data_IF_723150448115
#
_entry.id   IF_723150448115
#
_cell.length_a   1.000
_cell.length_b   1.000
_cell.length_c   1.000
_cell.angle_alpha   90.00
_cell.angle_beta   90.00
_cell.angle_gamma   90.00
#
_symmetry.space_group_name_H-M   'P 1'
#
loop_
_entity.id
_entity.type
_entity.pdbx_description
1 polymer ?
#
# COMPACT_ATOMS: atom_id res chain seq x y z
N UNK A 1 32.35 19.08 -15.43
CA UNK A 1 32.52 20.57 -13.93
C UNK A 1 31.40 21.30 -13.78
N UNK A 2 31.53 21.21 -12.51
CA UNK A 2 31.50 22.16 -11.65
C UNK A 2 31.11 21.46 -9.92
N UNK A 3 32.24 22.02 -9.26
CA UNK A 3 32.48 22.43 -8.06
C UNK A 3 32.14 23.18 -6.98
N UNK A 4 31.80 22.12 -6.16
CA UNK A 4 30.66 23.25 -4.95
C UNK A 4 31.48 22.40 -3.61
N UNK A 5 31.87 23.14 -3.06
CA UNK A 5 33.15 22.89 -1.57
C UNK A 5 32.00 23.59 -1.05
N UNK A 6 31.80 22.69 0.22
CA UNK A 6 30.96 23.38 1.01
C UNK A 6 31.48 23.17 2.65
N UNK A 7 31.74 24.06 3.43
CA UNK A 7 33.06 23.93 4.53
C UNK A 7 31.70 24.73 5.33
N UNK A 8 32.68 24.39 7.26
CA UNK A 8 32.12 25.13 8.28
C UNK A 8 30.53 24.62 8.54
N UNK A 9 29.81 24.37 9.80
CA UNK A 9 30.73 24.62 11.13
C UNK A 9 30.37 23.11 12.27
N UNK A 10 30.83 22.98 12.83
CA UNK A 10 30.88 22.08 14.01
C UNK A 10 31.07 23.04 15.17
N UNK A 11 29.56 23.27 15.90
CA UNK A 11 29.94 23.99 17.39
C UNK A 11 28.44 24.01 17.46
N UNK A 12 28.39 23.10 18.60
CA UNK A 12 27.74 22.80 19.54
C UNK A 12 26.95 21.76 20.40
N UNK A 13 27.80 21.49 21.43
CA UNK A 13 27.97 20.53 22.67
C UNK A 13 27.42 21.49 24.33
N UNK A 14 26.45 21.80 24.58
CA UNK A 14 26.48 22.66 25.59
C UNK A 14 26.06 21.34 26.68
N UNK A 15 26.63 20.74 27.78
CA UNK A 15 26.61 19.34 28.70
C UNK A 15 26.24 20.54 29.39
N UNK A 16 25.29 20.50 29.48
CA UNK A 16 24.24 20.69 31.11
C UNK A 16 24.62 20.37 32.04
N UNK A 17 26.04 20.37 32.52
CA UNK A 17 26.24 19.66 33.50
C UNK A 17 25.64 19.73 35.21
N UNK A 18 24.91 18.87 35.50
CA UNK A 18 24.37 18.85 37.25
C UNK A 18 25.52 19.13 37.95
N UNK A 19 26.26 20.23 37.89
CA UNK A 19 27.62 20.06 39.02
C UNK A 19 27.02 21.26 40.03
N UNK A 20 25.83 21.60 40.13
CA UNK A 20 24.92 22.28 41.35
C UNK A 20 24.41 21.91 42.60
N UNK A 21 23.77 20.39 42.32
CA UNK A 21 23.77 19.46 43.43
C UNK A 21 24.49 18.88 43.89
N UNK A 22 25.30 18.51 43.48
CA UNK A 22 26.66 17.63 44.00
C UNK A 22 27.48 18.66 44.64
N UNK A 23 27.43 20.16 44.16
CA UNK A 23 28.62 21.25 45.20
C UNK A 23 27.85 21.59 46.58
N UNK A 24 26.30 21.39 46.36
CA UNK A 24 25.80 21.28 47.57
C UNK A 24 25.69 20.42 48.51
N UNK A 25 25.79 19.10 48.42
CA UNK A 25 25.83 18.26 49.23
C UNK A 25 26.99 17.73 49.89
N UNK A 26 28.32 18.46 48.86
CA UNK A 26 29.40 18.14 49.59
C UNK A 26 29.70 19.55 50.72
N UNK A 27 29.27 20.60 50.89
CA UNK A 27 28.87 21.65 51.73
C UNK A 27 27.96 21.63 52.90
N UNK A 28 27.06 20.83 52.34
CA UNK A 28 26.31 19.89 53.82
C UNK A 28 26.93 19.30 54.26
N UNK A 29 27.99 17.99 53.89
CA UNK A 29 28.61 16.90 54.13
C UNK A 29 29.92 18.34 55.54
N UNK A 30 30.56 19.05 54.95
CA UNK A 30 31.52 19.53 55.75
C UNK A 30 30.54 20.53 57.29
N UNK A 31 29.95 21.22 56.56
CA UNK A 31 28.98 21.47 57.90
C UNK A 31 28.47 20.54 58.97
N UNK A 32 28.31 19.34 58.34
CA UNK A 32 28.01 18.51 59.68
C UNK A 32 29.31 17.90 60.49
N UNK A 33 30.04 17.51 59.48
CA UNK A 33 31.80 16.98 59.71
C UNK A 33 32.44 17.84 61.07
N UNK A 34 31.69 18.80 61.51
CA UNK A 34 32.66 19.88 62.08
C UNK A 34 31.95 19.79 64.08
N UNK A 35 30.85 19.16 64.17
CA UNK A 35 30.26 19.08 65.37
C UNK A 35 30.73 17.34 65.92
N UNK A 36 31.65 17.80 65.98
CA UNK A 36 31.83 16.31 67.27
C UNK A 36 33.46 16.13 67.75
N UNK A 37 33.48 17.07 68.34
CA UNK A 37 34.85 17.26 70.01
C UNK A 37 33.94 17.50 71.04
N UNK A 38 33.55 16.29 72.43
CA UNK A 38 34.27 16.26 73.29
C UNK A 38 32.91 15.26 74.01
N UNK A 39 33.46 14.05 74.86
CA UNK A 39 33.94 14.09 75.99
C UNK A 39 33.96 12.51 76.45
N UNK A 40 35.25 12.14 77.58
CA UNK A 40 35.67 11.25 77.98
C UNK A 40 34.24 10.48 78.67
N UNK A 41 33.98 9.53 78.81
CA UNK A 41 33.76 8.61 79.83
C UNK A 41 34.02 6.93 79.80
N UNK A 42 34.13 6.44 80.32
CA UNK A 42 34.48 5.02 81.02
C UNK A 42 33.31 3.51 80.13
N UNK A 43 34.20 2.66 79.76
CA UNK A 43 33.65 1.75 80.05
C UNK A 43 32.47 1.44 81.15
N UNK A 44 31.20 0.55 80.86
CA UNK A 44 31.04 -0.89 80.42
C UNK A 44 29.36 -0.91 80.35
N UNK A 45 29.13 -2.13 79.23
CA UNK A 45 28.03 -2.89 79.96
C UNK A 45 26.50 -2.24 78.66
N UNK A 46 26.87 -2.35 77.34
CA UNK A 46 25.53 -2.90 76.39
C UNK A 46 26.00 -2.93 75.32
N UNK A 47 26.37 -4.22 74.99
CA UNK A 47 26.22 -4.76 74.15
C UNK A 47 24.89 -6.10 73.58
N UNK A 48 24.15 -5.55 74.14
CA UNK A 48 22.55 -6.53 74.12
C UNK A 48 21.50 -5.43 73.63
N UNK A 49 21.50 -4.68 72.73
CA UNK A 49 20.32 -3.58 72.55
C UNK A 49 20.89 -3.11 70.84
N UNK A 50 21.91 -3.25 70.30
CA UNK A 50 22.43 -3.43 69.08
C UNK A 50 22.05 -4.34 68.15
N UNK A 51 22.52 -5.25 68.54
CA UNK A 51 22.43 -6.79 67.94
C UNK A 51 21.37 -7.07 67.29
N UNK A 52 19.96 -6.86 67.87
CA UNK A 52 18.66 -6.80 67.50
C UNK A 52 17.93 -6.04 66.57
N UNK A 53 18.38 -4.63 66.56
CA UNK A 53 18.24 -3.71 65.47
C UNK A 53 18.51 -3.55 64.16
N UNK A 54 20.12 -4.22 63.63
CA UNK A 54 20.33 -4.70 62.78
C UNK A 54 20.31 -5.91 62.17
N UNK A 55 19.31 -6.65 62.89
CA UNK A 55 18.62 -7.84 61.90
C UNK A 55 17.48 -7.21 61.73
N UNK A 56 16.63 -6.74 62.16
CA UNK A 56 15.00 -6.28 61.49
C UNK A 56 15.20 -5.55 60.64
N UNK A 57 16.26 -4.29 60.36
CA UNK A 57 17.09 -3.39 59.30
C UNK A 57 17.23 -4.16 58.06
N UNK A 58 18.41 -5.44 58.28
CA UNK A 58 18.25 -5.96 57.52
C UNK A 58 17.59 -7.29 56.42
N UNK A 59 17.11 -7.77 57.36
CA UNK A 59 15.47 -8.22 57.16
C UNK A 59 14.33 -7.58 56.25
N UNK A 60 14.09 -6.38 56.61
CA UNK A 60 13.47 -5.10 56.14
C UNK A 60 14.00 -4.63 54.40
N UNK A 61 15.10 -4.37 54.34
CA UNK A 61 15.85 -4.06 53.28
C UNK A 61 16.26 -5.41 51.97
N UNK A 62 16.38 -6.57 52.78
CA UNK A 62 16.14 -7.79 52.03
C UNK A 62 14.84 -7.67 51.25
N UNK A 63 13.80 -7.88 51.98
CA UNK A 63 12.30 -7.62 51.79
C UNK A 63 11.67 -6.60 50.68
N UNK A 64 12.02 -5.83 50.65
CA UNK A 64 12.17 -4.45 50.20
C UNK A 64 13.05 -4.62 48.58
N UNK A 65 14.17 -5.35 48.51
CA UNK A 65 14.90 -5.42 47.56
C UNK A 65 14.36 -6.90 46.48
N UNK A 66 13.68 -7.45 46.98
CA UNK A 66 13.34 -8.75 46.57
C UNK A 66 11.86 -8.75 45.66
N UNK A 67 11.02 -7.83 46.53
CA UNK A 67 9.86 -7.04 46.43
C UNK A 67 9.87 -6.08 44.93
N UNK A 68 11.26 -5.19 44.93
CA UNK A 68 11.51 -4.51 43.76
C UNK A 68 12.42 -5.27 42.64
N UNK A 69 12.64 -6.35 42.99
CA UNK A 69 13.22 -7.37 41.81
C UNK A 69 11.69 -7.86 41.27
N UNK A 70 10.91 -8.76 41.86
CA UNK A 70 9.81 -8.87 41.33
C UNK A 70 8.76 -7.97 40.63
N UNK A 71 8.60 -6.73 41.24
CA UNK A 71 7.71 -5.24 40.57
C UNK A 71 8.97 -5.49 38.78
N UNK A 72 10.05 -5.04 39.04
CA UNK A 72 10.97 -5.08 37.80
C UNK A 72 10.45 -6.40 36.82
N UNK A 73 10.55 -7.37 37.57
CA UNK A 73 10.50 -8.48 36.50
C UNK A 73 9.25 -8.59 35.50
N UNK A 74 7.78 -8.50 36.91
CA UNK A 74 7.08 -8.11 35.85
C UNK A 74 6.40 -6.97 35.16
N UNK A 75 7.39 -5.88 35.31
CA UNK A 75 7.42 -4.68 33.98
C UNK A 75 7.84 -4.89 33.10
N UNK A 76 8.78 -6.24 33.16
CA UNK A 76 9.67 -6.24 32.13
C UNK A 76 8.95 -7.62 31.51
N UNK A 77 7.98 -8.48 31.57
CA UNK A 77 7.04 -9.00 31.45
C UNK A 77 5.74 -8.17 30.48
N UNK A 78 5.84 -7.36 31.15
CA UNK A 78 4.42 -6.52 30.84
C UNK A 78 4.83 -5.89 29.47
N UNK A 79 6.17 -5.15 29.27
CA UNK A 79 6.38 -4.31 27.95
C UNK A 79 6.66 -5.90 26.71
N UNK A 80 7.40 -6.84 27.16
CA UNK A 80 7.51 -8.05 26.46
C UNK A 80 5.96 -8.23 25.60
N UNK A 81 5.13 -8.26 26.66
CA UNK A 81 3.44 -8.99 26.10
C UNK A 81 2.74 -7.74 24.88
N UNK A 82 3.43 -6.48 25.62
CA UNK A 82 2.53 -5.39 24.71
C UNK A 82 3.59 -5.43 23.17
N UNK A 83 4.77 -5.66 23.42
CA UNK A 83 5.56 -5.96 22.11
C UNK A 83 5.16 -6.86 21.25
N UNK A 84 5.34 -8.06 21.74
CA UNK A 84 4.45 -9.25 20.65
C UNK A 84 3.37 -8.74 20.60
N UNK A 85 1.98 -8.25 21.16
CA UNK A 85 0.83 -7.91 20.50
C UNK A 85 0.90 -6.97 19.46
N UNK A 86 1.76 -5.77 19.56
CA UNK A 86 2.70 -5.05 18.50
C UNK A 86 2.71 -5.61 17.05
N UNK A 87 3.59 -6.73 17.56
CA UNK A 87 4.15 -7.60 16.79
C UNK A 87 3.32 -8.26 15.36
N UNK A 88 2.25 -9.04 16.68
CA UNK A 88 0.74 -9.67 15.87
C UNK A 88 -0.36 -9.35 15.52
N UNK A 89 -0.29 -7.92 16.12
CA UNK A 89 -1.43 -6.80 15.27
C UNK A 89 -0.93 -5.94 14.07
N UNK A 90 0.51 -6.09 13.75
CA UNK A 90 1.28 -5.82 12.71
C UNK A 90 1.26 -6.84 11.14
N UNK A 91 1.42 -7.82 11.70
CA UNK A 91 1.48 -9.07 10.92
C UNK A 91 -0.43 -9.34 10.30
N UNK A 92 -1.45 -9.39 11.43
CA UNK A 92 -2.51 -9.37 10.99
C UNK A 92 -2.89 -8.27 9.83
N UNK A 93 -2.36 -6.95 9.95
CA UNK A 93 -2.58 -6.19 9.75
C UNK A 93 -1.98 -6.22 8.03
N UNK A 94 -0.93 -6.74 7.78
CA UNK A 94 -0.19 -6.99 6.79
C UNK A 94 -0.69 -8.16 5.82
N UNK A 95 -1.14 -9.14 6.61
CA UNK A 95 -2.20 -10.02 6.13
C UNK A 95 -3.41 -9.38 5.26
N UNK A 96 -4.29 -8.79 6.35
CA UNK A 96 -5.04 -8.23 5.64
C UNK A 96 -5.12 -7.28 4.65
N UNK A 97 -3.67 -6.83 4.42
CA UNK A 97 -3.66 -5.99 3.19
C UNK A 97 -3.20 -6.36 2.13
N UNK A 98 -2.22 -7.67 2.40
CA UNK A 98 -2.03 -8.59 1.10
C UNK A 98 -3.44 -9.61 0.67
N UNK A 99 -4.45 -9.81 1.22
CA UNK A 99 -5.85 -10.37 0.67
C UNK A 99 -6.55 -9.87 0.53
N UNK A 100 -6.44 -8.29 0.79
CA UNK A 100 -7.02 -7.16 -0.05
C UNK A 100 -6.22 -6.43 -1.72
N UNK A 101 -5.33 -7.01 -1.78
CA UNK A 101 -4.88 -6.73 -2.86
C UNK A 101 -4.71 -8.01 -3.52
N UNK A 102 -4.80 -9.30 -3.38
CA UNK A 102 -4.93 -10.55 -3.78
C UNK A 102 -6.69 -10.11 -4.70
N UNK A 103 -7.38 -9.97 -3.42
CA UNK A 103 -9.19 -9.59 -3.95
C UNK A 103 -8.93 -8.99 -5.24
N UNK A 104 -8.59 -7.89 -4.87
CA UNK A 104 -8.70 -6.39 -6.19
C UNK A 104 -7.52 -7.43 -7.50
N UNK A 105 -6.72 -8.11 -7.65
CA UNK A 105 -6.36 -8.70 -8.33
C UNK A 105 -7.02 -9.47 -8.96
N UNK A 106 -7.79 -10.32 -8.31
CA UNK A 106 -9.05 -11.29 -9.12
C UNK A 106 -9.72 -10.61 -9.63
N UNK A 107 -10.57 -9.84 -9.01
CA UNK A 107 -11.30 -8.80 -9.58
C UNK A 107 -11.23 -8.20 -10.84
N UNK A 108 -9.81 -7.87 -10.82
CA UNK A 108 -9.17 -7.18 -12.14
C UNK A 108 -8.85 -8.38 -13.15
N UNK A 109 -8.97 -9.71 -12.91
CA UNK A 109 -8.73 -10.82 -13.81
C UNK A 109 -9.86 -11.17 -14.38
N UNK A 110 -10.62 -11.27 -13.62
CA UNK A 110 -12.14 -11.85 -13.70
C UNK A 110 -12.93 -10.41 -14.80
N UNK A 111 -12.91 -9.30 -14.48
CA UNK A 111 -13.24 -8.17 -15.22
C UNK A 111 -12.70 -8.69 -16.61
N UNK A 112 -11.19 -8.86 -17.30
CA UNK A 112 -10.46 -9.33 -18.12
C UNK A 112 -10.87 -10.16 -19.24
N UNK A 113 -11.28 -10.99 -18.00
CA UNK A 113 -11.78 -12.36 -18.69
C UNK A 113 -13.35 -12.07 -18.93
N UNK A 114 -14.05 -11.55 -18.33
CA UNK A 114 -15.39 -10.91 -19.07
C UNK A 114 -15.45 -10.30 -20.20
N UNK A 115 -14.38 -9.16 -20.23
CA UNK A 115 -14.54 -8.54 -21.27
C UNK A 115 -13.64 -9.35 -22.36
N UNK A 116 -12.97 -10.46 -22.41
CA UNK A 116 -12.24 -11.05 -23.52
C UNK A 116 -13.34 -12.02 -23.73
N UNK A 117 -14.45 -12.23 -23.26
CA UNK A 117 -15.84 -13.44 -23.29
C UNK A 117 -16.63 -12.55 -24.34
N UNK A 118 -16.75 -11.11 -23.82
CA UNK A 118 -18.00 -10.53 -24.04
C UNK A 118 -17.15 -9.80 -25.50
N UNK A 119 -15.86 -9.98 -25.97
CA UNK A 119 -15.16 -9.46 -27.27
C UNK A 119 -15.41 -10.86 -27.98
N UNK A 120 -15.43 -11.89 -27.50
CA UNK A 120 -15.33 -13.09 -28.43
C UNK A 120 -16.71 -13.30 -28.90
N UNK A 121 -17.73 -12.63 -27.86
CA UNK A 121 -19.05 -12.97 -28.29
C UNK A 121 -19.73 -11.88 -29.40
N UNK A 122 -19.35 -10.84 -29.20
CA UNK A 122 -19.22 -10.28 -30.17
C UNK A 122 -18.22 -10.14 -31.69
N UNK A 123 -17.70 -10.55 -31.39
CA UNK A 123 -16.68 -11.71 -32.57
C UNK A 123 -17.78 -12.57 -33.09
N UNK A 124 -18.54 -13.38 -32.50
CA UNK A 124 -19.40 -14.39 -32.88
C UNK A 124 -20.72 -13.49 -33.19
N UNK A 125 -20.93 -12.71 -33.18
CA UNK A 125 -22.40 -11.86 -33.25
C UNK A 125 -22.65 -10.57 -33.59
N UNK A 126 -21.17 -10.58 -34.63
CA UNK A 126 -21.51 -9.95 -35.79
C UNK A 126 -22.70 -10.00 -36.51
N UNK A 127 -23.74 -9.39 -36.85
CA UNK A 127 -25.04 -9.70 -37.73
C UNK A 127 -24.49 -10.12 -38.90
N UNK A 128 -24.79 -11.38 -38.95
CA UNK A 128 -24.83 -12.24 -40.92
C UNK A 128 -25.79 -11.22 -41.44
N UNK A 129 -25.13 -10.05 -41.26
CA UNK A 129 -26.33 -9.33 -42.37
C UNK A 129 -25.47 -9.53 -43.79
N UNK A 130 -26.08 -10.51 -44.48
CA UNK A 130 -25.88 -10.77 -46.09
C UNK A 130 -23.71 -10.97 -46.82
N UNK A 131 -23.34 -11.19 -45.09
CA UNK A 131 -21.88 -12.13 -45.96
C UNK A 131 -22.62 -13.89 -47.26
N UNK A 132 -23.58 -13.44 -48.15
CA UNK A 132 -23.85 -14.17 -49.30
C UNK A 132 -22.78 -13.65 -50.35
N UNK A 133 -21.43 -14.78 -50.55
CA UNK A 133 -20.89 -14.69 -51.48
C UNK A 133 -19.29 -14.20 -51.93
N UNK A 134 -18.61 -13.96 -50.93
CA UNK A 134 -17.48 -13.15 -51.31
C UNK A 134 -16.41 -15.02 -51.14
N UNK A 135 -16.80 -16.35 -51.87
CA UNK A 135 -15.86 -16.95 -52.26
C UNK A 135 -16.08 -17.79 -53.60
N UNK A 136 -16.52 -17.10 -54.58
CA UNK A 136 -16.83 -17.19 -55.73
C UNK A 136 -16.41 -16.51 -57.10
N UNK A 137 -15.35 -15.82 -57.10
CA UNK A 137 -14.97 -15.44 -57.77
C UNK A 137 -16.02 -14.16 -59.10
N UNK A 138 -17.29 -13.76 -58.83
CA UNK A 138 -17.50 -12.58 -59.81
C UNK A 138 -18.41 -11.98 -58.89
N UNK A 139 -18.10 -10.58 -58.73
CA UNK A 139 -18.77 -9.33 -58.15
C UNK A 139 -20.34 -9.16 -58.75
N UNK A 140 -21.25 -9.20 -58.38
CA UNK A 140 -22.58 -9.95 -58.84
C UNK A 140 -23.20 -8.27 -58.51
N UNK A 141 -22.68 -6.90 -57.77
CA UNK A 141 -23.84 -6.09 -57.72
C UNK A 141 -22.98 -5.14 -59.13
N UNK A 142 -23.94 -4.59 -59.45
CA UNK A 142 -24.06 -3.63 -61.02
C UNK A 142 -24.36 -2.13 -60.59
N UNK A 143 -23.59 -1.35 -60.56
CA UNK A 143 -23.49 0.43 -60.09
C UNK A 143 -23.49 1.04 -61.88
N UNK A 144 -24.83 1.91 -61.67
CA UNK A 144 -24.64 2.69 -62.29
C UNK A 144 -24.94 4.07 -62.28
N UNK A 145 -24.82 4.82 -62.98
CA UNK A 145 -25.37 6.47 -63.26
C UNK A 145 -26.17 7.10 -64.25
N UNK A 146 -27.27 7.49 -63.46
CA UNK A 146 -28.19 7.75 -64.37
C UNK A 146 -28.10 9.26 -64.87
N UNK A 147 -29.12 9.27 -65.66
CA UNK A 147 -28.92 10.79 -66.63
C UNK A 147 -29.18 11.91 -65.52
N UNK A 148 -29.33 11.75 -64.42
CA UNK A 148 -29.46 12.80 -63.57
C UNK A 148 -28.22 13.10 -62.78
N UNK A 149 -27.55 12.58 -63.10
CA UNK A 149 -25.97 11.93 -61.93
C UNK A 149 -25.53 11.42 -60.92
N UNK A 150 -27.02 10.54 -60.57
CA UNK A 150 -27.47 9.85 -59.39
C UNK A 150 -26.86 8.68 -59.55
N UNK A 151 -26.03 8.33 -58.51
CA UNK A 151 -24.82 6.70 -58.69
C UNK A 151 -26.19 5.82 -57.64
N UNK A 152 -26.71 4.42 -59.07
CA UNK A 152 -27.61 3.71 -57.86
C UNK A 152 -26.89 2.36 -58.14
N UNK A 153 -26.78 1.22 -56.82
CA UNK A 153 -26.32 -0.09 -57.09
C UNK A 153 -28.01 -0.96 -57.27
N UNK A 154 -27.61 -2.22 -58.46
CA UNK A 154 -28.38 -3.17 -58.28
C UNK A 154 -28.16 -4.24 -57.80
N UNK A 155 -28.89 -4.69 -57.42
CA UNK A 155 -28.57 -6.49 -56.66
C UNK A 155 -29.38 -7.64 -57.53
N UNK A 156 -28.48 -8.49 -57.76
CA UNK A 156 -29.53 -9.37 -58.54
C UNK A 156 -30.87 -9.55 -58.17
N UNK A 157 -31.76 -10.25 -58.65
CA UNK A 157 -33.18 -10.42 -58.52
C UNK A 157 -33.92 -9.17 -58.42
N UNK A 158 -33.49 -7.48 -58.42
CA UNK A 158 -34.30 -6.60 -58.56
C UNK A 158 -34.54 -6.35 -60.29
N UNK A 159 -36.09 -5.56 -60.27
CA UNK A 159 -36.61 -5.66 -61.42
C UNK A 159 -35.74 -4.74 -62.68
N UNK A 160 -35.03 -3.84 -62.05
CA UNK A 160 -33.91 -3.10 -63.18
C UNK A 160 -32.50 -3.78 -63.14
N UNK A 161 -32.39 -5.25 -62.92
CA UNK A 161 -30.50 -5.76 -62.92
C UNK A 161 -30.10 -6.25 -63.93
N UNK A 162 -31.35 -6.91 -64.40
CA UNK A 162 -30.96 -7.30 -66.49
C UNK A 162 -31.10 -6.39 -67.31
N UNK A 163 -31.77 -5.08 -66.72
CA UNK A 163 -31.46 -4.03 -68.04
C UNK A 163 -30.39 -2.93 -67.44
N UNK A 164 -29.96 -3.12 -66.71
CA UNK A 164 -28.54 -1.68 -66.08
C UNK A 164 -27.37 -2.58 -66.67
N UNK A 165 -26.86 -2.02 -67.55
CA UNK A 165 -25.72 -1.66 -67.66
C UNK A 165 -24.66 -0.88 -66.76
N UNK A 166 -23.80 -1.90 -66.03
CA UNK A 166 -22.59 -1.53 -65.05
C UNK A 166 -22.00 -0.57 -65.34
N UNK A 167 -21.48 0.70 -64.74
CA UNK A 167 -20.15 1.22 -65.01
C UNK A 167 -19.22 0.82 -64.20
N UNK A 168 -19.96 0.19 -62.57
CA UNK A 168 -18.92 -0.19 -61.98
C UNK A 168 -19.81 -1.69 -61.26
N UNK A 169 -18.38 -2.80 -60.89
CA UNK A 169 -19.24 -4.18 -60.07
C UNK A 169 -18.54 -4.07 -58.88
N UNK A 170 -19.32 -4.32 -57.68
CA UNK A 170 -19.30 -4.61 -56.94
C UNK A 170 -19.59 -6.20 -56.03
N UNK A 171 -18.64 -6.68 -54.87
CA UNK A 171 -18.47 -7.79 -54.78
C UNK A 171 -19.49 -8.07 -53.36
N UNK A 172 -19.54 -6.68 -52.28
CA UNK A 172 -20.67 -6.37 -51.73
C UNK A 172 -21.49 -4.94 -51.53
N UNK A 173 -22.92 -4.95 -51.15
CA UNK A 173 -23.58 -3.77 -50.78
C UNK A 173 -22.49 -2.53 -50.01
N UNK A 174 -21.73 -3.04 -49.32
CA UNK A 174 -20.51 -1.90 -48.39
C UNK A 174 -20.25 -1.24 -49.21
N UNK A 175 -19.12 -2.11 -50.03
CA UNK A 175 -18.24 -1.57 -51.38
C UNK A 175 -18.83 -0.63 -52.21
N UNK A 176 -20.02 -1.06 -52.46
CA UNK A 176 -21.10 0.10 -53.43
C UNK A 176 -21.24 1.35 -52.63
N UNK A 177 -21.95 1.21 -51.26
CA UNK A 177 -22.21 2.46 -50.30
C UNK A 177 -21.11 2.92 -50.37
N UNK A 178 -19.93 3.01 -49.95
CA UNK A 178 -18.57 3.16 -49.59
C UNK A 178 -18.24 4.00 -51.29
N UNK A 179 -18.81 3.21 -52.46
CA UNK A 179 -17.93 4.62 -53.56
C UNK A 179 -19.19 5.28 -53.68
N UNK A 180 -20.10 5.51 -52.90
CA UNK A 180 -21.49 6.57 -52.82
C UNK A 180 -22.22 5.64 -54.11
N UNK A 181 -22.84 4.68 -54.03
CA UNK A 181 -23.69 4.35 -54.84
C UNK A 181 -24.81 4.00 -53.49
N UNK A 182 -26.19 4.72 -53.91
CA UNK A 182 -27.03 3.98 -53.26
C UNK A 182 -28.33 2.99 -53.58
N UNK A 183 -28.80 2.36 -52.87
CA UNK A 183 -29.55 1.06 -53.54
C UNK A 183 -30.69 1.62 -54.40
N UNK A 184 -30.81 0.62 -55.45
CA UNK A 184 -32.37 0.86 -56.43
C UNK A 184 -33.21 0.94 -55.88
N UNK A 185 -34.46 1.67 -56.51
CA UNK A 185 -35.76 1.06 -55.68
C UNK A 185 -36.09 0.37 -56.36
N UNK A 186 -36.94 -0.52 -55.52
CA UNK A 186 -37.74 -1.60 -56.23
C UNK A 186 -37.96 -1.21 -58.23
#
# INVERSE_FOLDING_TARGET
>A
MAKAINEKEEKKRRGCGCFGCLGIIILLIILIGSCAKNSDNDKSDKASTAIKQEETKKSEEAKENEKKQQDLQKQQEEQKKQEELKKQEAEQKRQQELQKQRDEQQKQQELKKQQEQQKKQEAATQPKTNQVTEQNGTCTIKGNKNSRGEKIYHMPGQQFYDKTKAEEMFCSEADAKSAGYRASKK
#
